data_IF_115464513413
#
_entry.id   IF_115464513413
#
_cell.length_a   1.000
_cell.length_b   1.000
_cell.length_c   1.000
_cell.angle_alpha   90.00
_cell.angle_beta   90.00
_cell.angle_gamma   90.00
#
_symmetry.space_group_name_H-M   'P 1'
#
loop_
_entity.id
_entity.type
_entity.pdbx_description
1 polymer ?
#
# COMPACT_ATOMS: atom_id res chain seq x y z
N UNK A 1 -6.43 -11.49 24.45
CA UNK A 1 -6.47 -10.08 23.34
C UNK A 1 -7.14 -10.72 22.47
N UNK A 2 -8.21 -10.42 21.89
CA UNK A 2 -9.14 -10.45 20.17
C UNK A 2 -7.90 -9.36 19.72
N UNK A 3 -7.54 -9.41 18.36
CA UNK A 3 -6.80 -8.16 17.63
C UNK A 3 -8.40 -7.99 17.28
N UNK A 4 -8.96 -6.64 17.28
CA UNK A 4 -10.03 -5.58 16.49
C UNK A 4 -9.80 -5.64 15.15
N UNK A 5 -9.57 -6.65 13.99
CA UNK A 5 -9.33 -6.59 12.71
C UNK A 5 -9.69 -5.42 12.31
N UNK A 6 -9.38 -4.13 12.63
CA UNK A 6 -10.01 -3.10 11.75
C UNK A 6 -9.66 -3.38 9.95
N UNK A 7 -10.00 -3.85 9.03
CA UNK A 7 -9.57 -4.24 7.98
C UNK A 7 -10.16 -3.12 7.06
N UNK A 8 -9.47 -2.43 7.16
CA UNK A 8 -9.74 -0.92 6.37
C UNK A 8 -9.71 -1.41 4.68
N UNK A 9 -10.26 -0.99 3.79
CA UNK A 9 -9.90 -0.95 2.37
C UNK A 9 -8.91 0.05 1.82
N UNK A 10 -8.03 0.49 2.91
CA UNK A 10 -7.13 1.48 2.56
C UNK A 10 -6.20 1.18 1.56
N UNK A 11 -5.79 -0.21 1.91
CA UNK A 11 -4.15 -0.74 0.93
C UNK A 11 -4.96 -0.73 -0.59
N UNK A 12 -6.00 -1.14 -0.84
CA UNK A 12 -6.64 -1.65 -1.68
C UNK A 12 -6.91 -0.23 -2.86
N UNK A 13 -7.33 1.35 -1.83
CA UNK A 13 -7.56 2.39 -2.39
C UNK A 13 -5.98 2.71 -2.81
N UNK A 14 -4.66 2.49 -2.11
CA UNK A 14 -3.45 3.14 -2.81
C UNK A 14 -3.12 2.09 -4.19
N UNK A 15 -3.88 1.06 -3.79
CA UNK A 15 -3.25 -0.12 -5.15
C UNK A 15 -4.16 0.36 -6.44
N UNK A 16 -4.95 0.90 -6.20
CA UNK A 16 -6.12 2.03 -7.41
C UNK A 16 -5.28 3.05 -7.62
N UNK A 17 -4.60 3.41 -7.07
CA UNK A 17 -4.52 5.21 -7.37
C UNK A 17 -2.55 4.84 -8.01
N UNK A 18 -1.84 3.60 -7.24
CA UNK A 18 -1.00 3.46 -7.97
C UNK A 18 -1.12 2.50 -9.99
N UNK A 19 -2.26 2.31 -10.12
CA UNK A 19 -2.86 1.39 -11.03
C UNK A 19 -2.85 2.71 -12.20
N UNK A 20 -4.11 3.84 -11.46
CA UNK A 20 -3.83 5.60 -12.05
C UNK A 20 -2.73 5.87 -12.51
N UNK A 21 -1.60 6.11 -12.04
CA UNK A 21 -0.54 6.40 -12.21
C UNK A 21 0.37 5.64 -13.40
N UNK A 22 0.43 4.54 -12.99
CA UNK A 22 0.47 3.57 -14.54
C UNK A 22 -0.26 3.69 -15.41
N UNK A 23 -1.44 4.19 -15.83
CA UNK A 23 -2.10 4.31 -17.09
C UNK A 23 -1.71 5.66 -17.26
N UNK A 24 -1.81 6.60 -16.42
CA UNK A 24 -1.60 8.19 -17.22
C UNK A 24 0.14 8.07 -17.56
N UNK A 25 1.22 7.31 -17.01
CA UNK A 25 2.47 7.17 -17.62
C UNK A 25 2.51 6.33 -19.11
N UNK A 26 1.31 5.33 -19.16
CA UNK A 26 1.14 5.04 -20.62
C UNK A 26 0.46 5.33 -21.75
N UNK A 27 -0.20 6.16 -21.31
CA UNK A 27 -1.42 7.48 -21.82
C UNK A 27 -0.33 8.59 -22.37
N UNK A 28 1.11 8.58 -22.00
CA UNK A 28 1.43 10.24 -22.02
C UNK A 28 1.34 10.57 -23.18
N UNK A 29 1.79 9.74 -23.95
CA UNK A 29 1.70 10.70 -25.70
C UNK A 29 0.25 11.16 -26.42
N UNK A 30 -0.69 10.29 -25.41
CA UNK A 30 -2.45 10.60 -26.02
C UNK A 30 -2.53 11.69 -25.18
N UNK A 31 -2.32 12.24 -24.09
CA UNK A 31 -2.84 12.86 -22.83
C UNK A 31 -2.62 14.44 -23.75
N UNK A 32 -3.34 15.52 -23.31
CA UNK A 32 -2.86 16.91 -23.62
C UNK A 32 -1.57 17.24 -22.75
N UNK A 33 -2.06 17.02 -21.27
CA UNK A 33 -1.45 17.65 -19.97
C UNK A 33 -0.94 16.31 -18.85
N UNK A 34 -0.13 15.69 -19.39
CA UNK A 34 0.00 14.57 -18.57
C UNK A 34 0.86 15.01 -17.62
N UNK A 35 1.80 15.86 -17.45
CA UNK A 35 2.67 16.48 -16.24
C UNK A 35 1.42 16.72 -15.28
N UNK A 36 0.26 17.91 -15.37
CA UNK A 36 -0.71 17.94 -14.97
C UNK A 36 -1.32 16.90 -14.44
N UNK A 37 -1.51 15.70 -14.80
CA UNK A 37 -2.44 14.55 -14.19
C UNK A 37 -1.67 13.79 -13.54
N UNK A 38 -0.28 13.74 -14.08
CA UNK A 38 0.50 13.16 -12.89
C UNK A 38 1.06 13.68 -11.62
N UNK A 39 0.50 14.93 -11.12
CA UNK A 39 1.44 16.14 -10.25
C UNK A 39 0.13 15.93 -9.60
N UNK A 40 -1.52 15.85 -10.17
CA UNK A 40 -2.13 15.82 -9.15
C UNK A 40 -2.56 14.72 -8.68
N UNK A 41 -2.13 13.20 -9.09
CA UNK A 41 -2.36 11.79 -8.30
C UNK A 41 -1.44 11.69 -7.45
N UNK A 42 0.07 11.85 -8.01
CA UNK A 42 1.01 12.38 -6.75
C UNK A 42 0.69 12.71 -5.46
N UNK A 43 0.50 14.26 -6.04
CA UNK A 43 0.09 14.87 -4.79
C UNK A 43 -1.19 14.51 -3.98
N UNK A 44 -2.03 13.93 -4.55
CA UNK A 44 -3.38 13.48 -3.97
C UNK A 44 -2.40 12.15 -2.73
N UNK A 45 -1.79 11.22 -3.48
CA UNK A 45 -0.87 9.93 -2.92
C UNK A 45 0.24 10.52 -1.57
N UNK A 46 0.23 11.68 -1.92
CA UNK A 46 1.45 12.00 -0.61
C UNK A 46 0.73 12.13 0.45
N UNK A 47 -0.70 13.38 0.20
CA UNK A 47 -1.33 14.18 1.36
C UNK A 47 -2.02 13.10 1.53
N UNK A 48 -2.62 11.93 1.06
CA UNK A 48 -2.78 10.70 2.14
C UNK A 48 -2.20 10.07 2.91
N UNK A 49 -1.08 9.45 2.11
CA UNK A 49 0.52 8.99 2.84
C UNK A 49 0.72 10.05 4.68
N UNK A 50 0.29 11.54 4.53
CA UNK A 50 0.68 12.30 4.82
C UNK A 50 -0.66 12.34 5.77
N UNK A 51 -1.69 12.24 5.46
CA UNK A 51 -2.75 12.08 6.59
C UNK A 51 -2.82 11.03 7.10
N UNK A 52 -2.45 9.73 6.37
CA UNK A 52 -1.82 8.42 6.90
C UNK A 52 -1.05 8.13 8.07
N UNK A 53 -0.47 8.77 8.58
CA UNK A 53 0.60 9.48 9.80
C UNK A 53 -0.78 10.02 11.35
N UNK A 54 -1.48 9.91 11.01
CA UNK A 54 -2.40 10.03 12.07
C UNK A 54 -2.81 8.71 12.78
N UNK A 55 -2.73 8.72 14.18
CA UNK A 55 -3.33 7.54 14.99
C UNK A 55 -4.14 6.53 14.36
N UNK A 56 -4.03 4.72 14.32
CA UNK A 56 -4.99 3.96 14.29
C UNK A 56 -4.40 3.66 12.61
N UNK A 57 -4.06 4.40 11.65
CA UNK A 57 -3.79 4.34 10.25
C UNK A 57 -2.51 3.46 9.72
N UNK A 58 -2.35 2.15 9.62
CA UNK A 58 -1.27 1.55 8.95
C UNK A 58 -0.23 2.17 7.90
N UNK A 59 0.65 2.69 7.94
CA UNK A 59 1.30 2.79 6.77
C UNK A 59 1.96 1.71 6.03
N UNK A 60 2.31 0.81 6.42
CA UNK A 60 2.57 -0.65 6.11
C UNK A 60 1.31 -1.12 4.56
N UNK A 61 0.36 -0.80 5.37
CA UNK A 61 -0.56 -1.04 4.44
C UNK A 61 -0.68 -0.07 3.09
N UNK A 62 -0.48 1.40 3.22
CA UNK A 62 -0.39 1.84 2.30
C UNK A 62 0.99 1.96 1.32
N UNK A 63 1.67 1.74 1.73
CA UNK A 63 3.28 1.50 1.00
C UNK A 63 3.03 0.57 0.04
N UNK A 64 2.98 -0.99 1.08
CA UNK A 64 2.82 -2.00 0.26
C UNK A 64 1.62 -2.16 -0.58
N UNK A 65 0.41 -1.95 -0.50
CA UNK A 65 -0.38 -1.98 -1.42
C UNK A 65 -0.29 -1.26 -2.62
N UNK A 66 0.65 0.10 -2.59
CA UNK A 66 0.85 1.14 -3.56
C UNK A 66 2.25 0.14 -4.43
N UNK A 67 3.05 -0.36 -3.82
CA UNK A 67 4.14 -0.92 -4.60
C UNK A 67 3.56 -2.30 -5.03
N UNK A 68 2.37 -3.40 -4.78
CA UNK A 68 1.76 -4.03 -5.35
C UNK A 68 0.87 -3.86 -6.57
N UNK A 69 0.31 -2.69 -5.82
CA UNK A 69 -0.33 -2.40 -7.22
C UNK A 69 0.30 -1.52 -8.44
N UNK A 70 1.10 -1.07 -7.96
CA UNK A 70 2.17 -0.69 -9.26
C UNK A 70 2.78 -1.64 -10.17
N UNK A 71 3.19 -3.11 -9.05
CA UNK A 71 3.89 -3.88 -9.81
C UNK A 71 2.51 -5.04 -10.90
N UNK A 72 1.15 -5.07 -10.10
CA UNK A 72 0.29 -5.63 -10.76
C UNK A 72 0.04 -4.95 -11.94
N UNK A 73 0.01 -3.65 -11.86
CA UNK A 73 -0.44 -2.85 -13.43
C UNK A 73 0.32 -2.93 -14.53
N UNK A 74 1.61 -2.64 -13.54
CA UNK A 74 2.46 -2.55 -15.31
C UNK A 74 2.36 -4.34 -15.47
N UNK A 75 2.22 -5.37 -14.96
CA UNK A 75 1.89 -7.10 -15.23
C UNK A 75 0.41 -7.11 -16.11
N UNK A 76 -0.30 -6.44 -15.83
CA UNK A 76 -1.97 -6.46 -16.38
C UNK A 76 -1.63 -5.88 -17.48
N UNK A 77 -1.51 -4.38 -17.23
CA UNK A 77 -2.20 -3.45 -18.10
C UNK A 77 -1.41 -3.52 -19.71
N UNK A 78 -2.30 -3.75 -20.82
CA UNK A 78 -1.98 -4.00 -22.08
C UNK A 78 -1.38 -2.84 -22.79
N UNK A 79 -0.05 -2.71 -22.91
CA UNK A 79 1.17 -1.95 -23.68
C UNK A 79 0.85 -2.45 -25.26
N UNK A 80 0.62 -1.50 -25.75
CA UNK A 80 0.34 -1.51 -27.43
C UNK A 80 2.46 -1.74 -28.09
N UNK A 81 2.85 -2.40 -28.14
CA UNK A 81 4.13 -2.71 -28.81
C UNK A 81 4.04 -3.18 -29.89
N UNK A 82 4.20 -2.20 -30.90
CA UNK A 82 4.92 -2.95 -31.79
C UNK A 82 6.23 -3.04 -32.17
N UNK A 83 6.44 -4.10 -32.69
CA UNK A 83 8.01 -4.58 -32.68
C UNK A 83 8.45 -6.10 -32.09
N UNK A 84 8.69 -7.46 -33.09
CA UNK A 84 9.00 -8.37 -32.54
C UNK A 84 10.45 -8.84 -31.04
N UNK A 85 10.99 -7.79 -31.60
CA UNK A 85 12.74 -7.77 -30.53
C UNK A 85 12.17 -6.99 -28.81
N UNK A 86 10.96 -6.58 -29.30
CA UNK A 86 10.20 -5.34 -27.85
C UNK A 86 9.27 -6.43 -27.13
N UNK A 87 8.69 -7.20 -27.73
CA UNK A 87 7.68 -7.96 -27.31
C UNK A 87 8.37 -8.81 -25.64
N UNK A 88 9.58 -9.18 -26.52
CA UNK A 88 9.99 -10.26 -25.67
C UNK A 88 10.81 -9.87 -24.51
N UNK A 89 11.32 -8.72 -24.34
CA UNK A 89 11.54 -7.95 -23.10
C UNK A 89 10.50 -7.25 -22.31
N UNK A 90 9.82 -7.17 -22.93
CA UNK A 90 8.31 -6.86 -21.91
C UNK A 90 7.24 -7.89 -21.57
N UNK A 91 7.85 -9.48 -22.27
CA UNK A 91 7.26 -11.08 -21.67
C UNK A 91 7.77 -10.72 -20.65
N UNK A 92 9.25 -10.65 -20.67
CA UNK A 92 10.22 -10.89 -19.29
C UNK A 92 10.12 -9.81 -18.52
N UNK A 93 9.35 -8.92 -18.16
CA UNK A 93 8.96 -7.75 -18.03
C UNK A 93 8.02 -7.95 -17.02
N UNK A 94 7.06 -8.70 -17.88
CA UNK A 94 5.85 -8.53 -17.30
C UNK A 94 6.09 -10.32 -16.01
N UNK A 95 6.89 -10.71 -17.04
CA UNK A 95 7.16 -12.19 -15.61
C UNK A 95 7.84 -12.05 -14.30
N UNK A 96 8.62 -10.82 -14.36
CA UNK A 96 9.48 -10.00 -13.29
C UNK A 96 8.79 -9.38 -12.38
N UNK A 97 7.60 -8.90 -12.74
CA UNK A 97 6.43 -7.74 -11.96
C UNK A 97 5.57 -8.73 -11.70
N UNK A 98 5.67 -10.26 -12.33
CA UNK A 98 4.02 -11.04 -11.30
C UNK A 98 5.44 -12.04 -10.41
N UNK A 99 6.20 -12.28 -10.62
CA UNK A 99 7.13 -12.73 -9.79
C UNK A 99 7.82 -12.12 -7.93
N UNK A 100 7.70 -10.78 -8.74
CA UNK A 100 8.10 -10.22 -7.75
C UNK A 100 6.99 -9.32 -6.69
N UNK A 101 5.95 -9.62 -7.24
CA UNK A 101 3.97 -9.21 -7.03
C UNK A 101 3.97 -10.62 -6.18
N UNK A 102 4.31 -11.74 -6.53
CA UNK A 102 3.62 -13.03 -5.81
C UNK A 102 4.83 -13.08 -4.62
N UNK A 103 5.78 -12.85 -4.83
CA UNK A 103 7.44 -12.38 -3.22
C UNK A 103 6.94 -11.95 -2.54
N UNK A 104 6.46 -10.40 -2.95
CA UNK A 104 6.18 -9.70 -1.53
C UNK A 104 4.96 -9.87 -1.24
N UNK A 105 3.57 -10.64 -1.88
CA UNK A 105 2.66 -10.99 -1.63
C UNK A 105 3.22 -11.75 -0.27
N UNK A 106 3.59 -12.91 -0.62
CA UNK A 106 4.38 -13.74 0.41
C UNK A 106 4.99 -13.19 1.70
N UNK A 107 5.55 -12.44 1.77
CA UNK A 107 6.57 -11.73 2.28
C UNK A 107 5.34 -10.83 3.34
N UNK A 108 4.64 -10.67 3.22
CA UNK A 108 3.80 -9.77 3.68
C UNK A 108 2.49 -11.35 4.38
N UNK A 109 2.16 -12.15 3.84
CA UNK A 109 1.64 -13.19 4.42
C UNK A 109 2.41 -13.57 6.12
N UNK A 110 3.98 -14.26 5.78
CA UNK A 110 4.92 -14.55 6.91
C UNK A 110 5.13 -13.25 7.90
N UNK A 111 5.21 -11.93 7.27
CA UNK A 111 5.66 -10.80 8.21
C UNK A 111 4.30 -10.65 8.97
N UNK A 112 3.16 -11.17 8.64
CA UNK A 112 1.74 -10.09 9.54
C UNK A 112 0.87 -11.23 9.91
N UNK A 113 1.40 -13.00 9.69
CA UNK A 113 0.92 -13.96 9.90
C UNK A 113 1.84 -14.74 10.77
N UNK A 114 2.84 -14.70 10.47
CA UNK A 114 4.26 -15.83 11.18
C UNK A 114 5.28 -15.30 12.02
N UNK A 115 5.85 -13.79 11.98
CA UNK A 115 6.72 -13.16 12.33
C UNK A 115 6.06 -11.93 12.99
N UNK A 116 5.24 -11.80 14.18
CA UNK A 116 4.54 -10.76 14.64
C UNK A 116 5.79 -9.65 14.64
N UNK A 117 5.54 -8.56 13.74
CA UNK A 117 6.43 -7.48 14.09
C UNK A 117 6.09 -6.45 14.56
N UNK A 118 5.45 -6.97 15.95
CA UNK A 118 4.87 -6.39 17.11
C UNK A 118 6.42 -5.71 17.87
N UNK A 119 7.47 -6.76 17.58
CA UNK A 119 8.73 -6.48 18.34
C UNK A 119 9.71 -5.71 18.61
N UNK A 120 9.38 -4.78 17.22
CA UNK A 120 10.28 -3.98 16.76
C UNK A 120 9.73 -2.35 16.89
N UNK A 121 10.70 -1.44 17.74
CA UNK A 121 10.34 -0.13 18.18
C UNK A 121 9.97 0.57 16.31
N UNK A 122 11.18 0.57 15.94
CA UNK A 122 11.68 1.36 14.76
C UNK A 122 10.29 1.00 14.04
N UNK A 123 9.85 -0.32 13.89
CA UNK A 123 8.47 -0.77 13.14
C UNK A 123 7.29 -0.17 13.46
N UNK A 124 6.99 -0.13 14.49
CA UNK A 124 6.02 0.92 15.15
C UNK A 124 5.82 2.35 15.38
N UNK A 125 7.16 2.91 15.15
CA UNK A 125 7.26 4.81 14.50
C UNK A 125 7.15 4.61 13.19
N UNK A 126 7.12 3.69 12.35
CA UNK A 126 6.71 3.57 11.02
C UNK A 126 5.04 3.37 10.74
N UNK A 127 4.69 3.28 11.45
CA UNK A 127 2.88 2.91 11.71
C UNK A 127 2.62 4.36 12.55
N UNK A 128 2.90 4.84 13.71
CA UNK A 128 2.84 6.17 14.13
C UNK A 128 3.86 6.74 14.67
N UNK A 129 4.21 7.84 14.28
CA UNK A 129 4.73 9.27 14.83
C UNK A 129 4.12 9.90 15.48
N UNK A 130 5.13 9.69 17.11
CA UNK A 130 4.20 9.89 18.64
C UNK A 130 5.37 11.66 18.52
N UNK A 131 4.17 12.53 17.66
CA UNK A 131 4.38 13.99 18.04
C UNK A 131 3.88 14.54 19.58
N UNK A 132 3.15 13.88 20.11
CA UNK A 132 3.39 14.02 21.90
C UNK A 132 3.41 12.47 22.60
N UNK A 133 3.73 12.83 23.91
CA UNK A 133 3.99 11.23 24.96
C UNK A 133 2.30 10.15 24.40
N UNK A 134 1.35 11.31 24.29
CA UNK A 134 -0.17 10.18 24.03
C UNK A 134 -0.33 9.97 22.73
N UNK A 135 0.29 10.31 21.41
CA UNK A 135 -0.51 10.33 20.38
C UNK A 135 -0.85 8.63 19.41
N UNK A 136 0.35 8.10 20.19
CA UNK A 136 0.60 6.79 19.64
C UNK A 136 0.76 5.86 20.98
N UNK A 137 -0.01 6.13 21.72
CA UNK A 137 -0.19 5.42 23.27
C UNK A 137 -1.34 4.96 22.60
N UNK A 138 -1.56 3.25 22.79
CA UNK A 138 -2.34 2.43 22.48
C UNK A 138 -3.42 2.63 23.42
N UNK A 139 -4.72 3.15 23.26
CA UNK A 139 -6.28 3.46 23.82
C UNK A 139 -6.17 2.04 24.94
N UNK A 140 -5.58 2.04 26.16
CA UNK A 140 -5.77 0.89 27.07
C UNK A 140 -7.69 0.79 27.04
N UNK A 141 -8.22 0.18 26.13
CA UNK A 141 -9.49 0.22 26.50
C UNK A 141 -9.90 -1.35 27.27
N UNK A 142 -9.74 -0.81 28.73
CA UNK A 142 -10.49 -1.94 29.57
C UNK A 142 -11.98 -2.21 28.99
N UNK A 143 -12.29 -3.28 28.07
CA UNK A 143 -13.26 -3.85 28.13
C UNK A 143 -13.33 -4.43 29.96
N UNK A 144 -14.11 -3.44 30.62
CA UNK A 144 -15.07 -3.84 31.94
C UNK A 144 -15.98 -4.74 31.38
N UNK A 145 -16.58 -6.35 31.58
CA UNK A 145 -16.88 -6.89 31.36
C UNK A 145 -17.62 -6.86 32.14
N UNK A 146 -18.90 -6.32 32.17
CA UNK A 146 -20.14 -6.65 33.05
C UNK A 146 -20.10 -7.93 33.86
N UNK A 147 -19.24 -8.13 34.89
CA UNK A 147 -19.81 -9.08 35.62
C UNK A 147 -21.25 -9.38 36.32
N UNK A 148 -21.90 -10.73 35.53
CA UNK A 148 -23.43 -10.72 36.13
C UNK A 148 -23.48 -10.61 37.61
N UNK A 149 -24.20 -9.91 38.01
CA UNK A 149 -24.71 -9.19 39.55
C UNK A 149 -25.23 -10.55 39.73
N UNK A 150 -24.27 -11.21 40.78
CA UNK A 150 -24.94 -11.91 41.86
C UNK A 150 -25.67 -11.23 43.15
#
# INVERSE_FOLDING_TARGET
>A
MRPSKQVGPSGAQFGLLACLIVEVLNAWMMLKQPEQALLKLIGITLVLFLFGMLPWVDNYAHLFGFIFGFLLSYALMPFVSFGDYDRQKKVCLVWVCLLSSLFLFTALVVLFYIIPVYDCEVCSYFNCVPLTTDFCASQNINFMREEPVV
#
